data_IF_895450158093
#
_entry.id   IF_895450158093
#
_cell.length_a   1.000
_cell.length_b   1.000
_cell.length_c   1.000
_cell.angle_alpha   90.00
_cell.angle_beta   90.00
_cell.angle_gamma   90.00
#
_symmetry.space_group_name_H-M   'P 1'
#
loop_
_entity.id
_entity.type
_entity.pdbx_description
1 polymer ?
#
# COMPACT_ATOMS: atom_id res chain seq x y z
N UNK A 1 21.30 -14.18 22.64
CA UNK A 1 20.88 -14.95 21.76
C UNK A 1 19.68 -14.29 21.03
N UNK A 2 19.27 -14.06 19.62
CA UNK A 2 18.23 -13.25 19.18
C UNK A 2 17.15 -14.99 19.31
N UNK A 3 15.98 -14.83 19.64
CA UNK A 3 15.03 -16.13 20.25
C UNK A 3 14.66 -16.34 18.36
N UNK A 4 15.15 -17.14 17.75
CA UNK A 4 14.77 -17.43 16.26
C UNK A 4 13.39 -17.49 15.98
N UNK A 5 12.45 -18.68 16.98
CA UNK A 5 11.26 -18.46 16.89
C UNK A 5 10.16 -16.88 16.56
N UNK A 6 10.64 -16.16 17.24
CA UNK A 6 10.39 -14.76 17.39
C UNK A 6 11.01 -14.19 16.05
N UNK A 7 11.70 -14.37 15.64
CA UNK A 7 12.21 -13.80 14.25
C UNK A 7 11.57 -14.16 13.13
N UNK A 8 11.65 -15.21 12.79
CA UNK A 8 10.87 -15.75 11.92
C UNK A 8 9.32 -15.30 12.05
N UNK A 9 8.60 -15.30 12.98
CA UNK A 9 7.24 -14.67 13.23
C UNK A 9 7.05 -13.34 12.61
N UNK A 10 8.16 -12.20 12.87
CA UNK A 10 8.38 -11.01 12.44
C UNK A 10 9.06 -11.02 10.89
N UNK A 11 9.44 -12.03 10.45
CA UNK A 11 9.71 -11.95 9.26
C UNK A 11 8.36 -12.49 8.13
N UNK A 12 8.25 -13.77 8.83
CA UNK A 12 6.37 -14.33 8.14
C UNK A 12 5.13 -12.86 7.66
N UNK A 13 5.43 -12.22 8.84
CA UNK A 13 4.40 -11.17 9.16
C UNK A 13 4.66 -9.68 7.95
N UNK A 14 5.76 -9.79 8.23
CA UNK A 14 6.59 -8.62 7.03
C UNK A 14 6.51 -9.11 5.78
N UNK A 15 6.60 -10.22 5.69
CA UNK A 15 6.50 -10.69 4.25
C UNK A 15 4.65 -10.76 3.57
N UNK A 16 4.38 -11.32 4.43
CA UNK A 16 2.40 -10.99 4.21
C UNK A 16 2.23 -10.03 4.19
N UNK A 17 3.00 -8.86 5.07
CA UNK A 17 2.43 -7.09 4.09
C UNK A 17 3.14 -6.60 3.57
N UNK A 18 4.54 -6.89 2.97
CA UNK A 18 5.08 -6.45 1.74
C UNK A 18 4.18 -7.24 0.25
N UNK A 19 3.67 -8.41 0.68
CA UNK A 19 2.68 -9.13 -0.40
C UNK A 19 1.64 -8.69 -0.67
N UNK A 20 0.99 -8.32 0.13
CA UNK A 20 -0.53 -7.45 0.42
C UNK A 20 -0.32 -5.93 -0.48
N UNK A 21 0.99 -5.32 0.19
CA UNK A 21 1.15 -3.70 -0.40
C UNK A 21 1.13 -4.04 -1.96
N UNK A 22 2.08 -4.74 -2.54
CA UNK A 22 2.73 -5.33 -4.15
C UNK A 22 1.11 -6.08 -4.65
N UNK A 23 0.44 -5.99 -4.25
CA UNK A 23 -1.22 -6.61 -4.65
C UNK A 23 -1.73 -5.81 -4.53
N UNK A 24 -1.73 -4.47 -4.14
CA UNK A 24 -2.11 -3.51 -4.60
C UNK A 24 -1.09 -2.63 -5.57
N UNK A 25 -1.89 -2.49 -6.81
CA UNK A 25 -0.61 -2.10 -8.00
C UNK A 25 -0.25 -0.22 -7.79
N UNK A 26 -1.31 0.57 -7.28
CA UNK A 26 -1.54 1.96 -7.02
C UNK A 26 -1.04 1.77 -5.75
N UNK A 27 -0.84 1.74 -4.56
CA UNK A 27 -0.18 1.67 -3.29
C UNK A 27 1.24 1.46 -3.73
N UNK A 28 1.49 0.14 -4.05
CA UNK A 28 3.29 0.13 -4.70
C UNK A 28 3.60 1.28 -5.40
N UNK A 29 3.14 1.46 -6.09
CA UNK A 29 3.14 2.73 -7.21
C UNK A 29 3.41 3.91 -6.37
N UNK A 30 2.64 4.34 -5.84
CA UNK A 30 3.33 5.44 -5.03
C UNK A 30 4.11 5.57 -3.53
N UNK A 31 3.79 4.40 -3.36
CA UNK A 31 5.12 4.06 -2.67
C UNK A 31 6.75 4.45 -3.27
N UNK A 32 6.56 3.84 -4.16
CA UNK A 32 7.88 3.98 -5.32
C UNK A 32 8.66 5.29 -6.05
N UNK A 33 7.12 5.99 -6.04
CA UNK A 33 7.46 7.58 -6.14
C UNK A 33 8.31 8.25 -5.94
N UNK A 34 9.27 8.46 -4.53
CA UNK A 34 10.59 8.84 -4.26
C UNK A 34 11.69 7.53 -5.34
N UNK A 35 11.87 6.83 -5.90
CA UNK A 35 12.17 6.17 -6.67
C UNK A 35 12.81 6.48 -7.99
N UNK A 36 11.28 7.30 -8.37
CA UNK A 36 11.20 7.29 -9.83
C UNK A 36 11.56 8.76 -10.37
N UNK A 37 12.88 8.67 -11.16
CA UNK A 37 13.80 9.43 -12.39
C UNK A 37 12.54 10.61 -12.93
N UNK A 38 11.65 10.86 -13.43
CA UNK A 38 10.45 11.35 -13.64
C UNK A 38 9.39 11.26 -12.67
N UNK A 39 9.40 11.68 -11.67
CA UNK A 39 7.90 11.99 -11.11
C UNK A 39 6.59 12.53 -12.10
N UNK A 40 5.74 12.06 -11.69
CA UNK A 40 5.02 13.33 -12.56
C UNK A 40 4.54 14.38 -11.88
N UNK A 41 4.54 15.63 -12.62
CA UNK A 41 4.02 16.67 -11.48
C UNK A 41 3.05 16.97 -10.83
N UNK A 42 2.09 16.44 -10.77
CA UNK A 42 0.69 16.37 -9.85
C UNK A 42 0.67 15.14 -9.15
N UNK A 43 0.56 14.71 -7.82
CA UNK A 43 1.04 13.79 -6.74
C UNK A 43 -0.73 12.98 -7.02
N UNK A 44 -1.10 12.65 -8.06
CA UNK A 44 -2.35 12.02 -8.23
C UNK A 44 -2.77 10.84 -7.47
N UNK A 45 -1.83 10.11 -6.53
CA UNK A 45 -2.08 9.00 -6.10
C UNK A 45 -2.29 9.37 -4.76
N UNK A 46 -2.02 10.93 -4.40
CA UNK A 46 -2.23 10.73 -3.10
C UNK A 46 -3.52 11.12 -2.13
N UNK A 47 -4.49 11.12 -3.24
CA UNK A 47 -5.63 10.98 -2.28
C UNK A 47 -6.42 9.47 -2.33
N UNK A 48 -5.56 8.52 -3.16
CA UNK A 48 -5.68 7.37 -2.93
C UNK A 48 -4.85 6.37 -1.67
N UNK A 49 -3.35 7.19 -1.16
CA UNK A 49 -2.66 6.91 -0.55
C UNK A 49 -3.45 7.36 0.81
N UNK A 50 -4.22 8.63 0.76
CA UNK A 50 -4.93 8.94 2.54
C UNK A 50 -6.22 8.16 2.65
N UNK A 51 -6.89 7.91 1.83
CA UNK A 51 -7.87 6.64 1.99
C UNK A 51 -7.13 5.25 2.27
N UNK A 52 -6.27 4.52 1.76
CA UNK A 52 -5.69 4.04 2.54
C UNK A 52 -5.35 3.86 4.04
N UNK A 53 -4.67 5.10 4.46
CA UNK A 53 -4.17 6.14 5.90
C UNK A 53 -4.88 5.62 6.28
N UNK A 54 -6.56 5.94 6.41
CA UNK A 54 -7.38 6.20 6.77
C UNK A 54 -7.83 4.91 7.00
N UNK A 55 -7.31 3.82 6.40
CA UNK A 55 -7.86 2.09 7.09
C UNK A 55 -9.10 2.22 6.71
N UNK A 56 -9.71 2.76 5.02
CA UNK A 56 -10.92 2.50 4.30
C UNK A 56 -10.84 1.80 3.26
N UNK A 57 -11.91 0.59 3.08
CA UNK A 57 -12.17 0.17 2.09
C UNK A 57 -12.45 0.68 1.09
N UNK A 58 -11.82 0.38 0.07
CA UNK A 58 -12.37 1.30 -1.55
C UNK A 58 -12.06 -0.08 -3.04
N UNK A 59 -12.92 0.46 -3.74
CA UNK A 59 -12.81 -0.33 -4.82
C UNK A 59 -12.83 0.52 -5.96
N UNK A 60 -12.52 0.73 -7.15
CA UNK A 60 -12.70 1.00 -8.57
C UNK A 60 -13.74 0.53 -9.20
N UNK A 61 -14.72 1.21 -9.46
CA UNK A 61 -15.98 1.10 -10.16
C UNK A 61 -15.93 1.81 -11.52
N UNK A 62 -15.81 1.56 -12.96
CA UNK A 62 -16.66 2.46 -14.04
C UNK A 62 -15.98 3.45 -13.85
N UNK A 63 -14.67 3.81 -13.56
CA UNK A 63 -14.17 5.27 -13.56
C UNK A 63 -14.61 5.80 -11.93
N UNK A 64 -15.28 5.63 -11.23
CA UNK A 64 -15.50 6.05 -10.11
C UNK A 64 -14.55 4.87 -8.90
N UNK A 65 -14.14 5.88 -7.68
CA UNK A 65 -13.81 5.28 -6.54
C UNK A 65 -14.97 4.99 -5.66
N UNK A 66 -15.11 3.77 -4.98
CA UNK A 66 -16.51 3.27 -3.99
C UNK A 66 -15.48 3.51 -2.78
N UNK A 67 -15.51 4.63 -2.16
CA UNK A 67 -15.42 4.19 -0.72
C UNK A 67 -16.07 3.36 0.54
N UNK A 68 -16.16 2.38 0.45
CA UNK A 68 -17.14 1.82 1.69
C UNK A 68 -17.27 2.26 3.16
N UNK A 69 -18.30 2.53 3.55
CA UNK A 69 -18.40 2.69 5.33
C UNK A 69 -19.64 2.21 5.75
N UNK A 70 -18.73 1.03 6.57
CA UNK A 70 -18.93 0.35 7.28
C UNK A 70 -20.19 0.15 8.74
#
# INVERSE_FOLDING_TARGET
>A
MIDSPKLDAKLWVLGEAYYSINCDYLLSAYLQYPNYAQRPQEDFLKPYFELYLAGRQIAFERGEIVVFTH
#
